data_IF_337076061395
#
_entry.id   IF_337076061395
#
_cell.length_a   1.000
_cell.length_b   1.000
_cell.length_c   1.000
_cell.angle_alpha   90.00
_cell.angle_beta   90.00
_cell.angle_gamma   90.00
#
_symmetry.space_group_name_H-M   'P 1'
#
loop_
_entity.id
_entity.type
_entity.pdbx_description
1 polymer ?
#
# COMPACT_ATOMS: atom_id res chain seq x y z
N UNK A 1 26.30 -50.20 10.94
CA UNK A 1 26.02 -49.32 11.94
C UNK A 1 26.15 -47.93 12.02
N UNK A 2 26.65 -47.52 11.16
CA UNK A 2 26.62 -46.14 11.10
C UNK A 2 25.91 -45.21 10.23
N UNK A 3 24.89 -45.31 9.36
CA UNK A 3 23.76 -45.02 8.60
C UNK A 3 22.61 -44.53 9.77
N UNK A 4 22.13 -45.35 10.97
CA UNK A 4 21.41 -45.48 11.78
C UNK A 4 21.73 -43.85 12.39
N UNK A 5 23.08 -43.51 12.74
CA UNK A 5 23.29 -42.45 13.39
C UNK A 5 23.42 -40.72 12.23
N UNK A 6 23.78 -41.24 11.74
CA UNK A 6 23.71 -40.03 10.64
C UNK A 6 22.22 -39.61 9.63
N UNK A 7 21.19 -41.03 9.94
CA UNK A 7 19.90 -40.65 9.54
C UNK A 7 19.45 -39.73 10.74
N UNK A 8 19.59 -40.08 12.34
CA UNK A 8 18.80 -39.49 13.38
C UNK A 8 19.53 -38.01 13.32
N UNK A 9 21.36 -37.62 13.18
CA UNK A 9 21.65 -36.39 12.51
C UNK A 9 20.41 -35.51 11.85
N UNK A 10 20.50 -36.00 10.80
CA UNK A 10 19.98 -35.45 10.05
C UNK A 10 18.56 -34.83 10.29
N UNK A 11 17.50 -35.89 10.73
CA UNK A 11 16.11 -35.48 11.04
C UNK A 11 16.65 -34.37 12.54
N UNK A 12 17.34 -34.29 13.42
CA UNK A 12 17.81 -33.76 14.43
C UNK A 12 17.93 -32.49 13.71
N UNK A 13 18.81 -32.19 13.10
CA UNK A 13 19.16 -31.28 12.01
C UNK A 13 18.11 -30.60 11.33
N UNK A 14 17.55 -31.71 10.47
CA UNK A 14 15.75 -30.88 10.16
C UNK A 14 14.86 -30.48 10.73
N UNK A 15 14.72 -30.66 11.78
CA UNK A 15 13.88 -30.63 13.39
C UNK A 15 14.34 -29.29 14.05
N UNK A 16 15.54 -29.30 13.87
CA UNK A 16 16.54 -27.76 14.40
C UNK A 16 15.97 -26.29 13.33
N UNK A 17 16.24 -27.13 12.03
CA UNK A 17 15.63 -26.03 11.33
C UNK A 17 14.49 -25.96 10.97
N UNK A 18 13.88 -26.36 11.30
CA UNK A 18 12.43 -25.90 11.13
C UNK A 18 11.80 -25.71 12.67
N UNK A 19 12.46 -25.59 13.42
CA UNK A 19 11.94 -25.05 14.96
C UNK A 19 12.56 -22.87 14.85
N UNK A 20 13.70 -22.93 14.20
CA UNK A 20 14.70 -22.09 13.81
C UNK A 20 14.39 -21.43 12.68
N UNK A 21 13.25 -21.96 11.86
CA UNK A 21 12.41 -21.27 11.03
C UNK A 21 10.92 -20.62 11.45
N UNK A 22 10.92 -20.46 12.58
CA UNK A 22 9.70 -19.85 12.91
C UNK A 22 8.96 -18.70 12.36
N UNK A 23 7.82 -18.46 12.09
CA UNK A 23 7.27 -17.43 10.98
C UNK A 23 6.81 -16.42 12.26
N UNK A 24 8.30 -15.39 12.57
CA UNK A 24 7.83 -13.97 13.36
C UNK A 24 8.17 -13.47 11.85
N UNK A 25 7.78 -13.56 10.71
CA UNK A 25 7.50 -12.09 10.06
C UNK A 25 6.23 -11.53 10.33
N UNK A 26 6.18 -10.21 10.37
CA UNK A 26 5.01 -9.60 10.42
C UNK A 26 4.03 -9.90 9.24
N UNK A 27 2.68 -10.71 9.65
CA UNK A 27 1.78 -11.15 9.11
C UNK A 27 1.16 -9.70 7.68
N UNK A 28 1.68 -8.39 7.96
CA UNK A 28 0.77 -7.79 7.31
C UNK A 28 0.91 -7.59 5.70
N UNK A 29 0.54 -7.00 5.27
CA UNK A 29 1.35 -6.71 3.46
C UNK A 29 2.71 -5.69 3.44
N UNK A 30 3.80 -6.43 1.80
CA UNK A 30 4.59 -5.88 2.07
C UNK A 30 4.44 -4.84 0.92
N UNK A 31 4.87 -3.63 2.37
CA UNK A 31 5.24 -2.08 1.20
C UNK A 31 5.64 -2.26 -0.28
N UNK A 32 5.31 -2.35 -1.20
CA UNK A 32 6.46 -1.77 -2.89
C UNK A 32 6.60 -0.85 -3.31
N UNK A 33 6.25 0.12 -3.27
CA UNK A 33 6.24 1.64 -3.59
C UNK A 33 5.58 2.52 -2.48
N UNK A 34 5.88 4.06 -3.03
CA UNK A 34 5.93 5.24 -1.90
C UNK A 34 5.37 5.90 -2.55
N UNK A 35 4.24 7.02 -2.11
CA UNK A 35 3.77 8.59 -2.33
C UNK A 35 4.60 9.07 -1.40
N UNK A 36 4.57 10.31 -1.90
CA UNK A 36 5.53 11.64 -1.14
C UNK A 36 4.29 12.47 -1.65
N UNK A 37 3.54 13.35 -0.38
CA UNK A 37 2.42 14.25 -0.63
C UNK A 37 2.67 15.44 0.42
N UNK A 38 2.75 16.70 -0.41
CA UNK A 38 3.39 17.82 0.10
C UNK A 38 2.09 18.23 0.99
N UNK A 39 1.66 18.61 1.70
CA UNK A 39 0.45 19.73 2.17
C UNK A 39 0.62 20.52 2.69
N UNK A 40 -0.84 21.60 2.29
CA UNK A 40 -0.60 23.08 2.58
C UNK A 40 -2.19 23.09 3.48
N UNK A 41 -2.01 23.82 4.36
CA UNK A 41 -3.31 24.38 5.14
C UNK A 41 -3.22 26.18 4.88
N UNK A 42 -4.27 26.62 3.97
CA UNK A 42 -4.40 27.72 2.80
C UNK A 42 -3.10 27.95 2.44
N UNK A 43 -2.58 28.51 2.31
CA UNK A 43 -1.09 28.95 2.03
C UNK A 43 0.16 28.52 1.91
N UNK A 44 -0.05 28.12 3.84
CA UNK A 44 1.21 27.37 4.61
C UNK A 44 1.45 26.03 4.23
N UNK A 45 2.96 26.16 4.08
CA UNK A 45 3.01 24.43 4.55
C UNK A 45 2.99 23.91 5.74
N UNK A 46 1.98 22.73 6.08
CA UNK A 46 1.54 22.30 7.03
C UNK A 46 2.67 20.75 7.29
N UNK A 47 3.14 20.25 6.06
CA UNK A 47 3.96 18.95 6.25
C UNK A 47 3.99 18.01 5.27
N UNK A 48 4.30 16.99 4.98
CA UNK A 48 4.50 15.72 4.42
C UNK A 48 3.89 14.63 4.64
N UNK A 49 2.94 13.90 3.90
CA UNK A 49 2.82 12.98 4.23
C UNK A 49 3.54 11.62 3.32
N UNK A 50 4.19 10.53 3.86
CA UNK A 50 4.36 9.60 2.80
C UNK A 50 3.33 8.32 3.19
N UNK A 51 2.82 7.86 1.68
CA UNK A 51 2.27 6.53 1.71
C UNK A 51 3.06 5.51 1.32
N UNK A 52 2.80 4.52 2.58
CA UNK A 52 3.16 3.25 1.63
C UNK A 52 2.18 2.32 0.68
N UNK A 53 2.54 1.87 -0.31
CA UNK A 53 1.61 1.51 -0.94
C UNK A 53 1.70 -0.26 -1.25
N UNK A 54 0.58 -1.18 -1.60
CA UNK A 54 0.97 -2.60 -1.45
C UNK A 54 0.76 -3.00 -2.70
N UNK A 55 1.65 -2.82 -3.62
CA UNK A 55 1.57 -3.03 -4.96
C UNK A 55 1.22 -4.78 -5.50
N UNK A 56 2.32 -5.38 -4.48
CA UNK A 56 1.87 -6.73 -4.67
C UNK A 56 0.41 -7.40 -4.34
N UNK A 57 -0.38 -6.86 -3.55
CA UNK A 57 -1.91 -7.06 -3.18
C UNK A 57 -2.74 -6.59 -4.33
N UNK A 58 -2.71 -5.03 -4.50
CA UNK A 58 -3.75 -4.43 -5.18
C UNK A 58 -3.02 -3.53 -6.37
N UNK A 59 -2.25 -4.53 -7.28
CA UNK A 59 -0.95 -3.62 -8.00
C UNK A 59 -1.86 -2.71 -9.60
N UNK A 60 -3.16 -2.96 -9.90
CA UNK A 60 -4.18 -1.42 -10.29
C UNK A 60 -4.45 -0.83 -9.25
N UNK A 61 -4.88 -0.80 -8.15
CA UNK A 61 -5.11 0.26 -7.57
C UNK A 61 -3.88 1.18 -7.25
N UNK A 62 -3.07 0.45 -7.22
CA UNK A 62 -1.79 0.92 -6.67
C UNK A 62 -1.09 1.94 -7.93
N UNK A 63 -0.86 1.65 -8.94
CA UNK A 63 -0.57 1.72 -10.27
C UNK A 63 -1.72 3.40 -10.80
N UNK A 64 -2.70 2.55 -10.33
CA UNK A 64 -3.55 4.50 -10.17
C UNK A 64 -2.95 5.00 -9.64
N UNK A 65 -3.42 4.59 -8.29
CA UNK A 65 -2.87 5.36 -7.50
C UNK A 65 -1.33 6.98 -7.90
N UNK A 66 -0.56 6.01 -8.04
CA UNK A 66 1.21 6.46 -8.39
C UNK A 66 0.75 7.67 -9.24
N UNK A 67 -0.32 7.31 -11.13
CA UNK A 67 -0.04 7.89 -11.87
C UNK A 67 -1.03 9.53 -11.38
N UNK A 68 -1.84 9.09 -11.07
CA UNK A 68 -2.40 10.15 -10.46
C UNK A 68 -2.34 10.90 -9.59
N UNK A 69 -1.39 10.99 -8.46
CA UNK A 69 -0.27 11.31 -7.80
C UNK A 69 0.90 12.09 -8.62
N UNK A 70 1.23 11.94 -9.97
CA UNK A 70 2.05 12.79 -10.69
C UNK A 70 1.16 13.49 -11.60
N UNK A 71 0.11 13.54 -11.69
CA UNK A 71 -1.02 13.91 -13.10
C UNK A 71 -1.63 15.39 -11.80
N UNK A 72 -1.22 15.11 -10.82
CA UNK A 72 -2.26 16.45 -9.84
C UNK A 72 -1.40 17.82 -10.25
N UNK A 73 -1.49 18.55 -11.73
CA UNK A 73 -1.10 19.39 -11.73
C UNK A 73 -2.12 20.87 -10.45
N UNK A 74 -1.19 21.72 -9.98
CA UNK A 74 -2.02 22.50 -8.52
C UNK A 74 -2.20 21.75 -7.48
N UNK A 75 -2.27 20.13 -7.30
CA UNK A 75 -2.42 19.39 -6.17
C UNK A 75 -4.22 18.98 -6.32
N UNK A 76 -4.75 18.78 -5.02
CA UNK A 76 -6.19 18.13 -4.57
C UNK A 76 -6.37 18.92 -3.70
N UNK A 77 -7.67 19.43 -3.11
CA UNK A 77 -8.03 19.47 -2.10
C UNK A 77 -8.62 18.18 -1.15
N UNK A 78 -8.67 18.56 0.13
CA UNK A 78 -9.44 17.89 1.27
C UNK A 78 -10.73 18.28 1.14
N UNK A 79 -11.61 17.41 0.29
CA UNK A 79 -12.77 18.14 0.60
C UNK A 79 -14.08 17.76 1.29
N UNK A 80 -13.61 16.82 2.37
CA UNK A 80 -14.12 15.89 3.20
C UNK A 80 -13.52 15.75 4.61
N UNK A 81 -13.74 16.18 5.86
CA UNK A 81 -12.35 16.37 6.90
C UNK A 81 -13.68 15.99 7.92
N UNK A 82 -13.41 14.49 8.23
CA UNK A 82 -14.38 14.17 9.39
C UNK A 82 -13.57 14.02 11.35
N UNK A 83 -13.08 15.04 11.84
CA UNK A 83 -12.53 14.64 13.01
C UNK A 83 -12.89 13.01 13.57
N UNK A 84 -11.67 12.49 14.01
CA UNK A 84 -11.90 11.13 14.88
C UNK A 84 -12.15 10.09 13.85
N UNK A 85 -12.08 10.60 12.43
CA UNK A 85 -12.40 9.44 11.51
C UNK A 85 -11.84 9.18 10.07
N UNK A 86 -11.78 10.20 9.09
CA UNK A 86 -11.09 9.61 8.14
C UNK A 86 -10.58 11.88 7.47
N UNK A 87 -10.04 11.49 6.43
CA UNK A 87 -9.83 12.86 5.32
C UNK A 87 -9.86 12.23 4.31
N UNK A 88 -10.91 12.91 3.12
CA UNK A 88 -10.97 12.55 1.77
C UNK A 88 -10.12 13.48 0.67
N UNK A 89 -9.90 12.94 -0.42
CA UNK A 89 -9.53 14.04 -1.35
C UNK A 89 -9.27 13.23 -2.78
N UNK A 90 -8.79 13.69 -3.69
CA UNK A 90 -8.46 12.79 -5.27
C UNK A 90 -9.82 13.44 -6.08
N UNK A 91 -9.72 14.65 -5.37
CA UNK A 91 -11.00 15.02 -6.56
C UNK A 91 -10.77 16.44 -7.42
N UNK A 92 -9.70 16.10 -8.56
CA UNK A 92 -9.43 17.14 -9.19
C UNK A 92 -9.88 18.00 -10.41
N UNK A 93 -10.84 17.11 -10.29
CA UNK A 93 -11.78 17.73 -11.79
C UNK A 93 -12.82 19.33 -11.77
N UNK A 94 -12.17 19.87 -11.56
CA UNK A 94 -12.75 21.28 -11.01
C UNK A 94 -13.81 22.09 -12.47
N UNK A 95 -14.50 21.23 -12.94
CA UNK A 95 -15.84 21.89 -13.69
C UNK A 95 -17.08 20.65 -13.91
N UNK A 96 -17.82 21.11 -13.01
CA UNK A 96 -19.46 20.54 -12.67
C UNK A 96 -19.90 19.22 -12.93
N UNK A 97 -18.79 18.07 -13.01
CA UNK A 97 -19.45 16.38 -12.94
C UNK A 97 -18.57 16.19 -11.78
N UNK A 98 -19.52 15.63 -11.30
CA UNK A 98 -19.21 14.52 -10.20
C UNK A 98 -19.03 13.45 -10.96
N UNK A 99 -17.23 13.21 -10.30
CA UNK A 99 -16.21 12.37 -10.93
C UNK A 99 -15.37 12.68 -10.47
N UNK A 100 -14.43 11.08 -9.92
CA UNK A 100 -13.02 10.65 -9.86
C UNK A 100 -13.18 10.00 -11.29
N UNK A 101 -11.98 10.52 -12.14
CA UNK A 101 -11.75 9.34 -12.92
C UNK A 101 -10.51 8.30 -12.74
N UNK A 102 -9.70 7.17 -13.15
CA UNK A 102 -9.02 6.55 -13.00
C UNK A 102 -8.03 6.70 -14.34
N UNK A 103 -7.03 6.22 -14.06
CA UNK A 103 -6.09 5.80 -15.63
C UNK A 103 -6.58 4.87 -16.30
N UNK A 104 -8.03 4.45 -15.91
CA UNK A 104 -8.33 3.19 -16.81
C UNK A 104 -9.69 3.42 -17.11
N UNK A 105 -10.56 5.04 -17.61
CA UNK A 105 -11.56 5.22 -17.28
C UNK A 105 -12.37 5.63 -16.26
N UNK A 106 -13.32 6.32 -16.57
CA UNK A 106 -14.78 6.84 -15.21
C UNK A 106 -14.61 6.05 -14.05
N UNK A 107 -14.08 4.83 -13.93
CA UNK A 107 -14.51 3.34 -12.65
C UNK A 107 -13.53 2.64 -12.80
N UNK A 108 -13.10 2.10 -12.32
CA UNK A 108 -12.42 0.02 -12.46
C UNK A 108 -13.34 -0.35 -11.27
N UNK A 109 -13.18 -1.79 -11.32
CA UNK A 109 -13.92 -3.19 -10.10
C UNK A 109 -12.81 -3.07 -9.39
N UNK A 110 -13.51 -3.56 -7.70
CA UNK A 110 -12.67 -3.21 -6.91
C UNK A 110 -11.83 -4.52 -7.07
N UNK A 111 -10.46 -4.54 -6.13
CA UNK A 111 -9.71 -5.54 -6.84
C UNK A 111 -9.41 -6.53 -5.87
N UNK A 112 -9.76 -6.56 -4.63
CA UNK A 112 -9.54 -7.60 -3.44
C UNK A 112 -9.88 -6.82 -2.70
N UNK A 113 -10.31 -7.67 -1.21
CA UNK A 113 -10.37 -7.75 0.03
C UNK A 113 -9.70 -8.47 1.17
N UNK A 114 -8.96 -8.30 0.44
CA UNK A 114 -7.98 -9.86 1.30
C UNK A 114 -6.76 -9.18 2.21
#
# INVERSE_FOLDING_TARGET
MTWQYRSLLLLCLLNVYATLKSDNEPKGPKVTDKVILTIKIGDEEAGIITIGLFGKTVPKTVKNFIQLSKKAEGGSKFHRIIKDFMVQAGDFINVRIFGSISIYGKKFADENFK
#
